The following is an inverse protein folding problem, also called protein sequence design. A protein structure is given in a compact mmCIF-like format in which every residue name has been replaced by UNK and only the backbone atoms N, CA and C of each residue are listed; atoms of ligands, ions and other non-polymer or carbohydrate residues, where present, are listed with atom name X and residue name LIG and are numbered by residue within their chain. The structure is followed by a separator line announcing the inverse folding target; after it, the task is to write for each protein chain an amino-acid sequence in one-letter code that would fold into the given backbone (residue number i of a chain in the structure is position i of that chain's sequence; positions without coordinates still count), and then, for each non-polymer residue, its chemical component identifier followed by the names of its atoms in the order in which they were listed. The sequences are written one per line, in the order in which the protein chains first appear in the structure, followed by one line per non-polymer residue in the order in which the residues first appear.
data_IF_531012286308
#
_entry.id   IF_531012286308
#
_cell.length_a   1.000
_cell.length_b   1.000
_cell.length_c   1.000
_cell.angle_alpha   90.00
_cell.angle_beta   90.00
_cell.angle_gamma   90.00
#
_symmetry.space_group_name_H-M   'P 1'
#
loop_
_entity.id
_entity.type
_entity.pdbx_description
1 polymer ?
#
# COMPACT_ATOMS: atom_id res chain seq x y z
N UNK A 1 -28.32 4.03 -10.19
CA UNK A 1 -27.70 4.58 -11.35
C UNK A 1 -28.58 3.14 -12.45
N UNK A 2 -28.90 3.77 -13.80
CA UNK A 2 -30.03 3.38 -14.81
C UNK A 2 -28.17 3.15 -15.60
N UNK A 3 -28.93 1.73 -16.36
CA UNK A 3 -27.67 1.32 -17.14
C UNK A 3 -27.48 2.56 -18.54
N UNK A 4 -26.61 3.14 -18.77
CA UNK A 4 -26.61 4.00 -19.41
C UNK A 4 -25.68 3.26 -20.79
N UNK A 5 -26.24 2.85 -21.29
CA UNK A 5 -25.66 2.04 -22.79
C UNK A 5 -25.50 3.23 -23.66
N UNK A 6 -24.43 3.61 -23.32
CA UNK A 6 -24.08 4.64 -24.18
C UNK A 6 -24.21 4.45 -25.79
N UNK A 7 -24.49 3.28 -26.14
CA UNK A 7 -25.03 2.50 -27.46
C UNK A 7 -26.28 2.90 -27.87
N UNK A 8 -26.78 3.60 -29.26
CA UNK A 8 -27.68 3.96 -29.84
C UNK A 8 -28.49 2.39 -30.30
N UNK A 9 -29.97 2.88 -30.48
CA UNK A 9 -30.49 1.37 -31.23
C UNK A 9 -29.90 0.96 -32.88
N UNK A 10 -29.53 2.11 -33.27
CA UNK A 10 -28.59 1.14 -34.29
C UNK A 10 -27.30 1.01 -34.24
N UNK A 11 -26.76 1.28 -33.46
CA UNK A 11 -25.09 0.62 -33.25
C UNK A 11 -25.35 -0.52 -32.56
N UNK A 12 -26.53 -1.07 -31.69
CA UNK A 12 -26.77 -2.33 -31.38
C UNK A 12 -27.31 -3.06 -32.44
N UNK A 13 -27.91 -2.96 -33.45
CA UNK A 13 -28.41 -3.52 -34.87
C UNK A 13 -27.09 -3.92 -35.53
N UNK A 14 -26.18 -2.66 -35.92
CA UNK A 14 -24.99 -2.83 -36.42
C UNK A 14 -24.29 -3.87 -35.95
N UNK A 15 -23.86 -3.60 -34.16
CA UNK A 15 -23.13 -4.48 -34.01
C UNK A 15 -23.58 -6.24 -33.96
N UNK A 16 -24.88 -6.15 -34.09
CA UNK A 16 -25.61 -7.84 -34.21
C UNK A 16 -25.37 -8.15 -35.49
N UNK A 17 -25.12 -7.23 -36.63
CA UNK A 17 -24.95 -7.35 -37.85
C UNK A 17 -23.65 -7.78 -38.36
N UNK A 18 -22.30 -7.39 -37.50
CA UNK A 18 -20.94 -6.93 -37.47
C UNK A 18 -20.60 -8.54 -37.01
N UNK A 19 -21.42 -9.16 -35.99
CA UNK A 19 -21.20 -10.23 -35.11
C UNK A 19 -21.29 -11.78 -36.13
N UNK A 20 -22.53 -11.38 -36.64
CA UNK A 20 -23.13 -12.78 -37.86
C UNK A 20 -22.28 -12.57 -38.90
N UNK A 21 -21.47 -11.57 -39.20
CA UNK A 21 -20.39 -11.49 -40.29
C UNK A 21 -19.03 -11.97 -40.00
N UNK A 22 -18.91 -11.62 -38.71
CA UNK A 22 -17.33 -12.04 -38.15
C UNK A 22 -17.79 -13.83 -37.76
N UNK A 23 -18.58 -14.55 -37.47
CA UNK A 23 -19.04 -15.38 -37.07
C UNK A 23 -18.63 -16.76 -38.26
N UNK A 24 -19.17 -15.79 -39.15
CA UNK A 24 -19.23 -16.63 -40.54
C UNK A 24 -18.03 -16.65 -41.19
N UNK A 25 -17.18 -15.92 -41.35
CA UNK A 25 -16.34 -15.25 -41.97
C UNK A 25 -15.29 -16.36 -41.60
N UNK A 26 -14.62 -17.13 -42.73
CA UNK A 26 -13.08 -18.07 -42.48
C UNK A 26 -11.93 -17.01 -42.35
N UNK A 27 -12.10 -16.49 -40.62
CA UNK A 27 -10.80 -15.47 -40.67
C UNK A 27 -9.37 -16.14 -40.99
N UNK A 28 -8.35 -15.86 -41.23
CA UNK A 28 -7.08 -16.21 -42.29
C UNK A 28 -5.87 -16.49 -41.24
N UNK A 29 -5.94 -16.22 -39.69
CA UNK A 29 -5.27 -16.66 -38.51
C UNK A 29 -5.69 -17.58 -38.09
N UNK A 30 -6.88 -17.66 -38.30
CA UNK A 30 -7.46 -19.08 -37.58
C UNK A 30 -7.27 -20.98 -38.52
N UNK A 31 -6.09 -20.79 -38.54
CA UNK A 31 -5.40 -21.89 -39.13
C UNK A 31 -5.67 -22.94 -38.44
N UNK A 32 -5.49 -24.51 -38.90
CA UNK A 32 -5.49 -25.75 -38.44
C UNK A 32 -4.36 -25.99 -37.56
N UNK A 33 -2.93 -25.59 -37.60
CA UNK A 33 -1.95 -25.31 -36.92
C UNK A 33 -1.93 -24.21 -35.92
N UNK A 34 -2.91 -23.00 -35.75
CA UNK A 34 -2.89 -22.45 -34.93
C UNK A 34 -4.25 -22.96 -33.85
N UNK A 35 -5.23 -23.44 -34.14
CA UNK A 35 -5.70 -24.41 -33.21
C UNK A 35 -5.32 -25.14 -32.46
N UNK A 36 -4.33 -25.50 -32.86
CA UNK A 36 -3.37 -26.31 -31.40
C UNK A 36 -2.39 -25.39 -30.51
N UNK A 37 -2.26 -24.35 -30.99
CA UNK A 37 -1.27 -23.50 -30.09
C UNK A 37 -2.54 -22.18 -29.39
N UNK A 38 -2.10 -21.86 -27.95
CA UNK A 38 -2.83 -21.20 -27.01
C UNK A 38 -2.80 -19.42 -27.34
N UNK A 39 -3.59 -19.01 -28.40
CA UNK A 39 -3.57 -18.29 -28.59
C UNK A 39 -3.71 -17.02 -27.83
N UNK A 40 -3.04 -16.16 -27.15
CA UNK A 40 -3.47 -15.00 -26.43
C UNK A 40 -4.89 -13.94 -26.66
N UNK A 41 -6.04 -14.04 -25.84
CA UNK A 41 -7.08 -13.22 -26.51
C UNK A 41 -6.70 -12.12 -27.03
N UNK A 42 -5.72 -11.26 -26.40
CA UNK A 42 -5.31 -9.59 -27.00
C UNK A 42 -4.85 -10.03 -28.27
N UNK A 43 -4.39 -10.99 -28.07
CA UNK A 43 -3.84 -11.23 -30.05
C UNK A 43 -5.03 -11.67 -30.64
N UNK A 44 -5.61 -12.21 -30.35
CA UNK A 44 -6.38 -12.69 -31.45
C UNK A 44 -7.46 -11.52 -31.49
N UNK A 45 -7.82 -10.55 -31.06
CA UNK A 45 -8.49 -9.36 -31.04
C UNK A 45 -7.75 -8.62 -31.49
N UNK A 46 -7.14 -8.30 -31.46
CA UNK A 46 -6.00 -7.55 -32.09
C UNK A 46 -5.96 -8.07 -33.32
N UNK A 47 -5.63 -9.04 -34.61
CA UNK A 47 -5.53 -9.51 -35.48
C UNK A 47 -7.26 -9.27 -36.35
N UNK A 48 -7.71 -9.26 -35.45
CA UNK A 48 -9.77 -8.73 -35.86
C UNK A 48 -9.37 -7.23 -36.13
N UNK A 49 -8.84 -6.72 -34.71
CA UNK A 49 -8.95 -5.24 -35.12
C UNK A 49 -8.33 -4.59 -36.96
N UNK A 50 -7.27 -5.57 -36.81
CA UNK A 50 -6.56 -4.85 -38.01
C UNK A 50 -6.81 -5.55 -39.09
N UNK A 51 -8.32 -6.08 -39.43
CA UNK A 51 -9.10 -6.42 -40.59
C UNK A 51 -9.23 -4.94 -40.78
N UNK A 52 -9.44 -4.83 -42.62
CA UNK A 52 -9.38 -3.82 -43.23
C UNK A 52 -10.86 -3.98 -44.29
N UNK A 53 -11.51 -3.27 -44.45
CA UNK A 53 -12.31 -3.69 -45.54
C UNK A 53 -12.13 -2.10 -45.85
N UNK A 54 -12.24 -1.79 -47.79
CA UNK A 54 -12.03 -0.57 -48.04
C UNK A 54 -11.18 0.67 -47.52
N UNK A 55 -10.36 0.44 -47.04
CA UNK A 55 -9.06 0.81 -45.99
C UNK A 55 -10.05 1.40 -44.67
N UNK A 56 -11.12 1.30 -44.00
CA UNK A 56 -11.58 1.80 -42.62
C UNK A 56 -11.67 -0.03 -42.34
N UNK A 57 -11.64 0.29 -40.71
CA UNK A 57 -12.12 -1.22 -39.54
C UNK A 57 -13.46 -1.67 -40.05
N UNK A 58 -12.51 -3.14 -40.62
CA UNK A 58 -14.25 -3.72 -40.46
C UNK A 58 -15.31 -4.18 -39.64
N UNK A 59 -14.63 -3.88 -38.54
CA UNK A 59 -15.89 -4.49 -37.36
C UNK A 59 -15.64 -3.05 -36.64
N UNK A 60 -16.02 -1.97 -36.37
CA UNK A 60 -15.54 -0.74 -36.04
C UNK A 60 -16.94 -1.00 -34.92
N UNK A 61 -17.40 -1.59 -34.84
CA UNK A 61 -18.43 -1.32 -33.21
C UNK A 61 -17.99 -2.35 -32.53
N UNK A 62 -17.87 -3.82 -32.99
CA UNK A 62 -17.41 -4.86 -32.35
C UNK A 62 -15.88 -4.72 -31.68
N UNK A 63 -15.28 -3.40 -32.36
CA UNK A 63 -13.64 -2.96 -31.48
C UNK A 63 -14.03 -2.40 -30.70
N UNK A 64 -15.21 -1.29 -30.30
CA UNK A 64 -15.43 -0.55 -29.08
C UNK A 64 -15.96 -1.75 -28.13
N UNK A 65 -16.92 -2.19 -28.42
CA UNK A 65 -17.64 -3.06 -27.20
C UNK A 65 -15.97 -3.96 -26.89
N UNK A 66 -15.65 -4.75 -27.82
CA UNK A 66 -15.01 -5.73 -27.17
C UNK A 66 -13.63 -5.37 -26.36
N UNK A 67 -13.21 -4.16 -26.74
CA UNK A 67 -11.90 -3.27 -26.32
C UNK A 67 -12.48 -2.85 -24.74
N UNK A 68 -13.85 -2.73 -24.58
CA UNK A 68 -14.26 -2.04 -23.20
C UNK A 68 -14.55 -3.22 -22.37
N UNK A 69 -14.95 -4.17 -23.12
CA UNK A 69 -14.95 -5.56 -22.00
C UNK A 69 -13.74 -6.01 -21.66
N UNK A 70 -12.83 -6.12 -22.47
CA UNK A 70 -11.32 -5.92 -21.91
C UNK A 70 -10.89 -5.28 -21.13
N UNK A 71 -10.98 -3.98 -20.86
CA UNK A 71 -10.59 -3.31 -20.15
C UNK A 71 -11.16 -3.19 -18.75
N UNK A 72 -12.39 -4.02 -18.78
CA UNK A 72 -13.04 -4.10 -17.69
C UNK A 72 -12.04 -5.43 -17.07
N UNK A 73 -12.24 -6.56 -17.77
CA UNK A 73 -11.11 -7.74 -17.10
C UNK A 73 -9.95 -7.82 -16.77
N UNK A 74 -9.70 -6.80 -17.36
CA UNK A 74 -7.86 -6.34 -17.36
C UNK A 74 -7.68 -5.30 -15.84
N UNK A 75 -8.90 -4.47 -15.75
CA UNK A 75 -9.04 -3.11 -14.67
C UNK A 75 -9.28 -4.42 -13.19
N UNK A 76 -9.69 -5.48 -13.67
CA UNK A 76 -10.33 -6.33 -12.42
C UNK A 76 -8.73 -7.13 -11.52
N UNK A 77 -8.60 -8.13 -12.84
CA UNK A 77 -7.60 -8.75 -12.91
C UNK A 77 -6.04 -7.74 -12.24
N UNK A 78 -5.71 -6.78 -12.44
CA UNK A 78 -4.92 -5.80 -12.47
C UNK A 78 -5.28 -5.41 -10.94
N UNK A 79 -6.65 -5.32 -10.50
CA UNK A 79 -6.45 -4.88 -8.82
C UNK A 79 -6.21 -6.30 -7.96
N UNK A 80 -6.87 -7.27 -8.74
CA UNK A 80 -6.75 -8.31 -7.89
C UNK A 80 -5.14 -8.82 -7.28
N UNK A 81 -4.50 -8.81 -8.64
CA UNK A 81 -3.05 -8.86 -8.52
C UNK A 81 -2.75 -8.04 -7.64
N UNK A 82 -2.63 -6.86 -7.91
CA UNK A 82 -2.11 -5.99 -6.62
C UNK A 82 -2.73 -6.08 -5.01
N UNK A 83 -3.81 -6.44 -5.13
CA UNK A 83 -4.16 -7.11 -3.50
C UNK A 83 -3.60 -8.17 -3.10
N UNK A 84 -3.70 -9.08 -4.18
CA UNK A 84 -2.81 -10.94 -3.48
C UNK A 84 -1.49 -10.13 -3.17
N UNK A 85 -0.58 -9.21 -4.12
CA UNK A 85 0.69 -8.57 -3.30
C UNK A 85 0.87 -8.06 -2.18
N UNK A 86 -0.36 -7.09 -1.62
CA UNK A 86 -0.63 -6.24 -0.83
C UNK A 86 -0.78 -7.19 0.41
N UNK A 87 -1.45 -8.47 0.27
CA UNK A 87 -2.10 -9.30 0.98
C UNK A 87 -0.60 -9.93 1.69
N UNK A 88 0.17 -10.50 0.74
CA UNK A 88 1.49 -11.19 1.33
C UNK A 88 2.41 -9.78 1.90
N UNK A 89 2.41 -8.58 1.34
CA UNK A 89 3.08 -7.63 2.67
C UNK A 89 2.91 -7.41 3.52
N UNK A 90 1.06 -7.42 4.07
CA UNK A 90 0.67 -7.41 4.92
C UNK A 90 0.54 -8.10 6.19
N UNK A 91 0.07 -9.64 5.30
CA UNK A 91 -0.15 -11.19 6.38
C UNK A 91 1.28 -11.79 6.85
N UNK A 92 2.00 -11.91 5.89
CA UNK A 92 2.91 -13.26 5.69
C UNK A 92 4.17 -12.39 6.86
N UNK A 93 4.62 -11.32 6.79
CA UNK A 93 5.57 -10.42 7.41
C UNK A 93 4.94 -10.06 8.60
N UNK A 94 3.54 -9.83 8.91
CA UNK A 94 2.75 -9.22 9.91
C UNK A 94 3.38 -7.89 9.93
N UNK A 95 3.69 -7.03 8.98
CA UNK A 95 4.70 -5.37 9.22
C UNK A 95 2.93 -4.97 9.12
N UNK A 96 3.18 -3.86 10.42
CA UNK A 96 1.98 -3.03 9.82
C UNK A 96 2.59 -1.80 9.77
N UNK A 97 2.74 -1.83 8.05
CA UNK A 97 3.17 -0.73 7.20
C UNK A 97 2.27 0.17 7.17
N UNK A 98 2.00 1.47 7.80
CA UNK A 98 1.56 2.55 7.21
C UNK A 98 1.54 2.56 5.73
N UNK A 99 0.17 3.40 5.68
CA UNK A 99 -0.47 3.55 4.06
C UNK A 99 0.25 4.18 3.17
N UNK A 100 1.20 5.48 3.63
CA UNK A 100 2.19 5.95 2.78
C UNK A 100 3.22 5.24 2.06
N UNK A 101 4.11 4.31 3.23
CA UNK A 101 5.11 3.44 2.69
C UNK A 101 4.78 2.48 1.80
N UNK A 102 3.21 1.77 2.00
CA UNK A 102 2.74 1.05 1.25
C UNK A 102 2.91 1.34 -0.18
N UNK A 103 2.40 2.75 0.24
CA UNK A 103 2.02 3.34 -1.67
C UNK A 103 3.49 3.78 -2.18
N UNK A 104 4.79 3.60 -1.42
CA UNK A 104 5.50 3.85 -1.42
C UNK A 104 6.64 2.67 -2.45
N UNK A 105 6.09 1.87 -1.72
CA UNK A 105 6.83 0.37 -2.13
C UNK A 105 6.13 -0.39 -3.37
N UNK A 106 4.79 0.08 -3.29
CA UNK A 106 4.25 -0.41 -4.78
C UNK A 106 4.57 0.62 -6.24
N UNK A 107 4.75 1.87 -5.87
CA UNK A 107 5.27 2.86 -7.15
C UNK A 107 6.74 2.57 -7.15
N UNK A 108 7.33 2.39 -5.95
CA UNK A 108 9.24 1.69 -6.27
C UNK A 108 9.32 0.35 -7.39
N UNK A 109 7.93 -0.45 -6.97
CA UNK A 109 8.17 -1.68 -7.66
C UNK A 109 7.62 -1.82 -9.11
N UNK A 110 6.42 -0.96 -9.24
CA UNK A 110 6.25 -0.78 -10.41
C UNK A 110 6.81 0.21 -11.35
N UNK A 111 7.99 1.44 -11.08
CA UNK A 111 9.03 1.65 -11.53
C UNK A 111 9.77 0.85 -11.69
N UNK A 112 10.40 0.03 -11.22
CA UNK A 112 11.49 -0.98 -11.76
C UNK A 112 10.97 -1.77 -12.68
N UNK A 113 9.70 -2.74 -12.09
CA UNK A 113 8.82 -3.37 -13.33
C UNK A 113 9.00 -2.83 -14.73
N UNK A 114 8.88 -1.32 -14.94
CA UNK A 114 9.11 -0.73 -16.34
C UNK A 114 10.23 -0.62 -16.63
N UNK A 115 11.46 -0.46 -16.05
CA UNK A 115 12.69 0.32 -16.09
C UNK A 115 13.46 -1.16 -16.13
N UNK A 116 13.30 -2.48 -16.02
CA UNK A 116 13.79 -3.61 -16.29
C UNK A 116 13.88 -4.42 -14.20
N UNK A 117 15.44 -4.67 -14.25
CA UNK A 117 15.82 -5.58 -13.63
C UNK A 117 16.77 -4.31 -12.40
N UNK A 118 16.58 -4.71 -11.41
CA UNK A 118 17.86 -3.86 -10.04
C UNK A 118 18.71 -3.33 -10.41
N UNK A 119 19.00 -4.83 -11.61
CA UNK A 119 21.13 -4.34 -12.10
C UNK A 119 21.01 -3.73 -13.16
N UNK A 120 19.97 -3.12 -13.65
CA UNK A 120 19.94 -2.28 -14.92
C UNK A 120 19.56 -0.88 -14.44
N UNK A 121 18.87 -0.54 -13.38
CA UNK A 121 18.95 0.66 -12.97
C UNK A 121 19.72 1.98 -12.98
N UNK A 122 19.46 2.61 -13.97
CA UNK A 122 20.63 3.64 -13.48
C UNK A 122 19.90 4.46 -12.50
N UNK A 123 20.72 4.85 -11.53
CA UNK A 123 20.68 5.78 -10.68
C UNK A 123 20.52 7.82 -11.59
N UNK A 124 19.82 8.29 -11.22
CA UNK A 124 19.82 9.44 -11.73
C UNK A 124 20.22 10.84 -10.45
N UNK A 125 21.10 11.80 -10.45
CA UNK A 125 21.70 12.51 -9.28
C UNK A 125 20.57 12.90 -8.76
N UNK A 126 19.56 13.06 -9.30
CA UNK A 126 18.27 13.41 -8.51
C UNK A 126 17.55 12.69 -7.19
N UNK A 127 17.34 11.36 -8.09
CA UNK A 127 17.43 10.36 -7.16
C UNK A 127 18.18 9.68 -5.92
N UNK A 128 19.63 10.02 -6.03
CA UNK A 128 20.56 10.79 -5.37
C UNK A 128 20.31 11.27 -4.68
N UNK A 129 20.05 12.53 -4.39
CA UNK A 129 19.58 13.82 -3.45
C UNK A 129 18.26 13.28 -2.22
N UNK A 130 17.10 12.78 -3.55
CA UNK A 130 16.00 12.14 -2.53
C UNK A 130 16.91 11.07 -1.53
N UNK A 131 17.42 10.02 -1.78
CA UNK A 131 17.93 9.02 -1.18
C UNK A 131 18.47 9.82 -0.11
N UNK A 132 19.71 10.86 -0.32
CA UNK A 132 20.65 11.29 1.11
C UNK A 132 19.29 12.00 2.10
N UNK A 133 18.80 12.48 1.62
CA UNK A 133 17.49 13.15 1.92
C UNK A 133 16.26 12.92 2.96
N UNK A 134 16.28 11.77 2.57
CA UNK A 134 15.09 10.81 3.39
C UNK A 134 15.81 10.10 4.03
N UNK A 135 17.29 9.83 4.09
CA UNK A 135 17.87 8.90 5.24
C UNK A 135 18.57 10.21 5.99
N UNK A 136 18.65 11.12 5.74
CA UNK A 136 19.12 12.33 6.77
C UNK A 136 17.36 12.36 7.87
N UNK A 137 16.09 12.45 6.92
CA UNK A 137 14.90 12.73 7.99
C UNK A 137 15.23 11.25 8.78
N UNK A 138 15.31 10.52 8.00
CA UNK A 138 14.88 8.86 9.31
C UNK A 138 16.11 8.62 10.48
N UNK A 139 17.05 9.05 9.81
CA UNK A 139 18.55 9.44 11.14
C UNK A 139 17.72 10.20 12.06
N UNK A 140 17.01 11.57 11.70
CA UNK A 140 16.92 12.70 12.82
C UNK A 140 15.71 11.85 13.83
N UNK A 141 14.39 11.47 13.37
CA UNK A 141 13.60 11.09 13.78
C UNK A 141 13.63 9.87 14.55
N UNK A 142 14.60 8.81 14.12
CA UNK A 142 15.47 7.87 15.30
C UNK A 142 15.85 8.42 16.61
N UNK A 143 16.80 9.84 15.92
CA UNK A 143 17.93 10.05 17.50
C UNK A 143 16.63 10.73 18.26
N UNK A 144 15.77 11.63 17.13
CA UNK A 144 14.80 11.81 18.93
C UNK A 144 13.65 10.72 19.28
N UNK A 145 13.47 10.08 19.08
CA UNK A 145 12.83 8.83 19.39
C UNK A 145 13.90 7.98 20.27
N UNK A 146 14.82 8.35 20.36
CA UNK A 146 15.85 7.64 21.56
C UNK A 146 16.05 8.64 22.57
N UNK A 147 15.86 10.12 21.93
CA UNK A 147 15.70 10.98 23.00
C UNK A 147 15.04 11.05 24.08
N UNK A 148 13.73 10.90 23.41
CA UNK A 148 12.40 10.98 24.20
C UNK A 148 12.42 9.68 24.98
N UNK A 149 12.99 8.48 25.15
CA UNK A 149 12.76 7.12 25.84
C UNK A 149 14.22 7.62 26.75
N UNK A 150 15.12 8.14 26.21
CA UNK A 150 15.65 8.55 27.99
C UNK A 150 15.38 9.39 28.86
N UNK A 151 14.24 10.48 28.34
CA UNK A 151 13.84 11.50 29.06
C UNK A 151 12.86 10.94 29.80
N UNK A 152 11.67 10.30 29.44
CA UNK A 152 10.77 9.46 30.23
C UNK A 152 11.62 8.34 31.03
N UNK A 153 12.57 7.58 30.73
CA UNK A 153 13.41 7.22 31.70
C UNK A 153 13.84 7.47 32.93
N UNK A 154 14.13 9.26 32.91
CA UNK A 154 14.67 9.86 33.69
C UNK A 154 14.12 10.49 34.53
N UNK A 155 12.85 10.89 34.04
CA UNK A 155 11.50 11.14 34.70
C UNK A 155 10.74 10.07 35.49
N UNK A 156 10.71 9.19 35.54
CA UNK A 156 10.14 7.82 36.19
C UNK A 156 11.65 7.83 37.60
N UNK A 157 12.25 7.83 37.03
CA UNK A 157 13.85 7.44 38.21
C UNK A 157 13.59 8.45 39.31
N UNK A 158 13.32 10.15 39.01
CA UNK A 158 13.40 11.27 39.86
C UNK A 158 11.89 10.81 40.06
N UNK A 159 10.99 10.22 39.26
CA UNK A 159 9.88 10.24 40.28
C UNK A 159 9.61 9.22 41.59
N UNK A 160 10.67 7.97 40.84
CA UNK A 160 11.07 7.19 42.11
C UNK A 160 11.55 7.78 43.50
N UNK A 161 12.85 8.54 43.15
CA UNK A 161 13.22 9.15 44.56
C UNK A 161 12.98 10.17 45.11
N UNK A 162 12.04 10.80 45.01
CA UNK A 162 11.42 11.70 45.33
C UNK A 162 9.89 11.15 46.35
N UNK A 163 9.54 10.10 45.92
CA UNK A 163 8.77 8.95 45.92
C UNK A 163 9.60 7.97 47.23
N UNK A 164 10.60 8.29 47.39
CA UNK A 164 11.56 7.66 48.79
C UNK A 164 12.05 8.39 49.71
N UNK A 165 11.99 9.33 49.04
CA UNK A 165 12.48 10.76 49.93
C UNK A 165 11.41 11.27 50.88
N UNK A 166 10.18 11.21 50.00
CA UNK A 166 8.85 11.42 50.96
C UNK A 166 8.23 10.41 51.87
N UNK A 167 8.73 9.12 51.69
CA UNK A 167 8.34 8.31 52.30
C UNK A 167 9.52 8.15 53.93
N UNK A 168 10.88 8.37 53.68
CA UNK A 168 11.83 8.90 54.70
C UNK A 168 11.38 9.68 55.49
N UNK A 169 11.02 11.04 54.94
CA UNK A 169 10.87 12.29 55.52
C UNK A 169 9.45 11.73 56.43
N UNK A 170 8.32 11.36 56.11
CA UNK A 170 7.09 10.88 56.82
C UNK A 170 7.21 9.89 58.04
N UNK A 171 8.58 9.04 57.81
CA UNK A 171 9.51 8.36 58.70
C UNK A 171 9.51 9.01 59.89
N UNK A 172 10.96 10.33 59.45
CA UNK A 172 11.46 11.10 60.45
C UNK A 172 10.47 11.38 61.05
N UNK A 173 9.44 12.18 60.75
CA UNK A 173 8.54 13.11 61.38
C UNK A 173 7.82 12.27 62.35
N UNK A 174 7.27 10.91 62.31
CA UNK A 174 6.99 10.27 63.27
C UNK A 174 7.58 9.65 63.84
N UNK A 175 8.95 9.57 63.95
CA UNK A 175 9.68 9.35 65.49
C UNK A 175 10.02 10.66 66.10
N UNK A 176 9.67 11.78 65.38
CA UNK A 176 10.06 12.94 66.35
C UNK A 176 8.88 13.01 67.05
N UNK A 177 7.56 13.09 66.63
CA UNK A 177 6.61 13.09 67.26
C UNK A 177 6.78 12.22 68.66
N UNK A 178 6.83 10.74 68.50
CA UNK A 178 7.51 9.58 69.18
C UNK A 178 8.22 10.09 70.19
N UNK A 179 8.70 11.03 69.78
CA UNK A 179 10.17 11.64 71.17
C UNK A 179 10.01 12.86 71.81
N UNK A 180 8.52 13.51 71.39
CA UNK A 180 8.22 14.88 71.84
C UNK A 180 7.22 14.10 73.25
N UNK A 181 6.61 13.10 72.49
CA UNK A 181 5.33 12.77 73.93
C UNK A 181 6.09 11.82 74.55
N UNK A 182 7.33 10.87 74.27
CA UNK A 182 8.60 10.85 75.67
C UNK A 182 8.99 11.30 76.39
N UNK A 183 9.06 12.79 75.75
CA UNK A 183 9.86 13.76 76.92
C UNK A 183 9.39 14.50 77.40
N UNK A 184 7.50 14.44 77.20
CA UNK A 184 6.22 15.17 77.88
C UNK A 184 6.34 14.21 79.10
N UNK A 185 5.83 12.78 78.56
CA UNK A 185 6.06 11.86 79.83
C UNK A 185 6.96 12.16 80.98
N UNK A 186 8.27 11.68 80.35
CA UNK A 186 9.07 11.74 81.17
C UNK A 186 9.24 12.72 82.35
N UNK A 187 8.58 14.28 82.22
CA UNK A 187 8.69 15.22 82.14
C UNK A 187 7.65 15.66 83.51
N UNK A 188 6.72 14.34 83.34
CA UNK A 188 5.47 14.62 84.27
C UNK A 188 5.64 13.50 85.46
N UNK A 189 6.56 12.59 84.83
CA UNK A 189 7.04 11.93 86.21
C UNK A 189 7.81 12.20 87.18
N UNK A 190 8.20 13.31 86.71
CA UNK A 190 9.65 14.00 87.59
C UNK A 190 8.62 15.10 88.94
N UNK A 191 7.72 15.62 88.36
CA UNK A 191 7.12 16.40 89.56
C UNK A 191 6.17 15.74 90.09
#
# INVERSE_FOLDING_TARGET
MPPVSKLSSREIDALSIEWTLLVLEDLPFCTEENKKKTISISKYWRDIFDLKDIGDSKYPVIEKVVKFVLSIAEANASVERLFIQLFHIITKYRNKLETHTVKGLLITKSYLQANGTCTNLKIDETMMYHIKASHSKYCERNLERKDYRREDSLEKRLQEEVNKEYTQNKKLKSIEEKKDTFKKARKYRKS
#
